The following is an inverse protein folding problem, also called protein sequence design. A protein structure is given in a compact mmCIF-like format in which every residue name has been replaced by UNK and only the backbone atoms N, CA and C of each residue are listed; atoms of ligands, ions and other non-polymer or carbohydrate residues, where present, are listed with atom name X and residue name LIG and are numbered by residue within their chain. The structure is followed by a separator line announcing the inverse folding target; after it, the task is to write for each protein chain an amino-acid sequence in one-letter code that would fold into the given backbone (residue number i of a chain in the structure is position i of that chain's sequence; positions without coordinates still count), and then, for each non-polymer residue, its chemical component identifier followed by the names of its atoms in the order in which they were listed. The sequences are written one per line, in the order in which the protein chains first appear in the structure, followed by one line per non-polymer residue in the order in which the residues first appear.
data_IF_828275383413
#
_entry.id   IF_828275383413
#
_cell.length_a   1.000
_cell.length_b   1.000
_cell.length_c   1.000
_cell.angle_alpha   90.00
_cell.angle_beta   90.00
_cell.angle_gamma   90.00
#
_symmetry.space_group_name_H-M   'P 1'
#
loop_
_entity.id
_entity.type
_entity.pdbx_description
1 polymer ?
#
# COMPACT_ATOMS: atom_id res chain seq x y z
N UNK A 1 22.76 -7.69 -31.38
CA UNK A 1 22.80 -6.98 -29.85
C UNK A 1 21.35 -7.09 -29.97
N UNK A 2 20.70 -7.67 -28.84
CA UNK A 2 19.19 -7.79 -28.33
C UNK A 2 19.64 -6.42 -28.07
N UNK A 3 18.57 -5.56 -27.89
CA UNK A 3 18.02 -4.74 -27.11
C UNK A 3 18.02 -4.80 -25.66
N UNK A 4 18.94 -5.05 -24.80
CA UNK A 4 18.86 -5.23 -23.11
C UNK A 4 17.36 -4.84 -22.76
N UNK A 5 15.95 -5.32 -23.00
CA UNK A 5 14.99 -5.05 -22.70
C UNK A 5 15.09 -4.75 -21.26
N UNK A 6 14.14 -3.05 -20.89
CA UNK A 6 14.47 -3.01 -19.67
C UNK A 6 13.69 -3.55 -18.24
N UNK A 7 13.81 -3.51 -17.04
CA UNK A 7 12.79 -4.97 -16.52
C UNK A 7 11.55 -4.00 -16.56
N UNK A 8 10.97 -3.15 -16.90
CA UNK A 8 9.54 -2.57 -16.68
C UNK A 8 8.90 -2.60 -18.42
N UNK A 9 9.46 -3.21 -19.22
CA UNK A 9 9.02 -3.75 -20.52
C UNK A 9 8.91 -4.74 -20.80
N UNK A 10 8.94 -6.00 -19.71
CA UNK A 10 8.33 -7.11 -19.43
C UNK A 10 7.74 -7.29 -18.90
N UNK A 11 6.53 -7.87 -19.17
CA UNK A 11 5.28 -8.11 -18.88
C UNK A 11 4.95 -8.76 -17.67
N UNK A 12 5.89 -9.80 -17.17
CA UNK A 12 6.15 -10.69 -16.34
C UNK A 12 7.06 -10.19 -15.61
N UNK A 13 8.16 -9.15 -15.93
CA UNK A 13 8.92 -8.68 -14.73
C UNK A 13 8.71 -7.81 -13.91
N UNK A 14 7.74 -6.70 -14.91
CA UNK A 14 7.14 -5.18 -14.65
C UNK A 14 6.18 -5.59 -13.15
N UNK A 15 4.90 -6.16 -13.26
CA UNK A 15 4.47 -6.29 -12.38
C UNK A 15 4.90 -7.15 -10.99
N UNK A 16 5.71 -7.87 -10.82
CA UNK A 16 6.87 -8.50 -9.58
C UNK A 16 7.70 -6.91 -8.97
N UNK A 17 8.40 -5.83 -10.44
CA UNK A 17 8.83 -5.37 -9.80
C UNK A 17 7.93 -4.05 -9.29
N UNK A 18 6.92 -3.81 -9.67
CA UNK A 18 5.87 -2.96 -9.06
C UNK A 18 5.15 -3.71 -7.54
N UNK A 19 4.77 -4.44 -7.62
CA UNK A 19 4.53 -5.36 -6.64
C UNK A 19 6.19 -5.08 -5.05
N UNK A 20 6.94 -5.07 -5.67
CA UNK A 20 8.11 -5.11 -4.72
C UNK A 20 8.69 -3.89 -4.34
N UNK A 21 8.27 -2.62 -5.08
CA UNK A 21 8.71 -1.37 -5.15
C UNK A 21 7.25 -0.33 -4.14
N UNK A 22 6.44 -1.06 -4.21
CA UNK A 22 5.29 -0.82 -3.56
C UNK A 22 4.77 -1.63 -2.38
N UNK A 23 5.43 -2.79 -2.10
CA UNK A 23 5.46 -3.55 -0.88
C UNK A 23 4.90 -3.24 0.34
N UNK A 24 5.53 -2.03 0.60
CA UNK A 24 5.30 -0.72 1.88
C UNK A 24 3.87 -0.50 1.86
N UNK A 25 3.22 -0.33 0.80
CA UNK A 25 2.21 0.29 0.88
C UNK A 25 0.90 -0.65 0.35
N UNK A 26 1.32 -2.20 0.11
CA UNK A 26 0.27 -3.11 -0.13
C UNK A 26 0.22 -3.95 0.99
N UNK A 27 1.20 -3.75 1.61
CA UNK A 27 1.64 -4.68 3.36
C UNK A 27 0.91 -3.71 4.18
N UNK A 28 0.38 -2.42 3.91
CA UNK A 28 0.28 -1.23 5.20
C UNK A 28 -1.10 -1.44 5.72
N UNK A 29 -1.85 -2.46 5.10
CA UNK A 29 -3.29 -3.35 5.40
C UNK A 29 -3.45 -3.81 6.64
N UNK A 30 -2.38 -4.35 6.81
CA UNK A 30 -2.09 -5.60 7.57
C UNK A 30 -1.46 -5.04 8.49
N UNK A 31 -0.52 -4.07 8.81
CA UNK A 31 0.29 -2.75 9.85
C UNK A 31 -0.65 -2.28 10.40
N UNK A 32 -2.15 -1.81 9.85
CA UNK A 32 -3.04 -1.08 9.66
C UNK A 32 -3.89 -1.88 11.59
N UNK A 33 -3.76 -3.01 11.16
CA UNK A 33 -4.68 -3.78 11.86
C UNK A 33 -3.92 -4.49 13.51
N UNK A 34 -2.57 -3.99 13.26
CA UNK A 34 -1.46 -4.05 14.60
C UNK A 34 -2.39 -2.59 15.73
N UNK A 35 -2.09 -1.65 14.50
CA UNK A 35 -2.61 -0.59 14.99
C UNK A 35 -4.16 -0.45 15.45
N UNK A 36 -4.76 -0.50 14.82
CA UNK A 36 -6.48 -0.36 14.61
C UNK A 36 -7.17 -1.77 15.40
N UNK A 37 -6.41 -2.69 15.86
CA UNK A 37 -6.87 -3.96 16.77
C UNK A 37 -6.53 -4.49 17.62
N UNK A 38 -5.02 -5.06 17.23
CA UNK A 38 -4.22 -5.67 18.29
C UNK A 38 -3.76 -4.85 19.40
N UNK A 39 -3.22 -3.79 18.85
CA UNK A 39 -2.83 -2.64 19.77
C UNK A 39 -3.83 -2.68 20.95
N UNK A 40 -4.60 -1.70 20.65
CA UNK A 40 -5.91 -1.01 21.37
C UNK A 40 -6.26 -3.01 22.14
N UNK A 41 -6.44 -3.72 21.27
CA UNK A 41 -6.85 -5.09 22.40
C UNK A 41 -5.78 -5.51 23.66
N UNK A 42 -4.44 -5.13 23.03
CA UNK A 42 -3.73 -5.58 23.81
C UNK A 42 -3.77 -4.36 25.47
N UNK A 43 -3.67 -3.50 25.14
CA UNK A 43 -3.51 -2.10 25.83
C UNK A 43 -4.95 -1.16 26.87
N UNK A 44 -5.98 -1.77 26.25
CA UNK A 44 -6.99 -0.98 26.57
C UNK A 44 -6.88 0.51 26.11
N UNK A 45 -6.17 0.74 24.88
CA UNK A 45 -6.44 2.42 24.31
C UNK A 45 -7.91 2.03 23.31
N UNK A 46 -8.59 3.16 23.36
CA UNK A 46 -9.72 3.36 22.71
C UNK A 46 -9.75 3.85 21.21
N UNK A 47 -10.30 2.81 20.35
CA UNK A 47 -10.62 2.57 19.34
C UNK A 47 -11.31 3.67 18.81
N UNK A 48 -10.79 5.39 17.77
CA UNK A 48 -11.78 5.96 17.20
C UNK A 48 -11.94 5.88 16.01
N UNK A 49 -13.09 5.57 15.66
CA UNK A 49 -13.53 5.55 14.01
C UNK A 49 -13.30 6.89 13.57
N UNK A 50 -12.58 6.80 12.30
CA UNK A 50 -12.22 8.27 11.70
C UNK A 50 -13.83 9.25 11.42
N UNK A 51 -14.78 8.13 11.10
CA UNK A 51 -16.28 9.06 11.16
C UNK A 51 -16.86 9.26 12.32
N UNK A 52 -16.69 9.09 13.53
CA UNK A 52 -17.50 9.52 14.65
C UNK A 52 -18.58 8.91 14.74
N UNK A 53 -18.93 8.01 14.09
CA UNK A 53 -20.53 8.04 14.21
C UNK A 53 -21.39 8.22 12.77
N UNK A 54 -20.78 9.25 12.23
CA UNK A 54 -21.47 9.85 11.55
C UNK A 54 -22.60 9.18 10.08
N UNK A 55 -23.35 9.31 9.89
CA UNK A 55 -24.63 8.81 9.22
C UNK A 55 -24.62 10.34 7.72
N UNK A 56 -24.39 9.58 6.65
CA UNK A 56 -24.65 10.35 5.54
C UNK A 56 -26.21 10.40 5.08
N UNK A 57 -26.75 11.32 4.04
CA UNK A 57 -28.06 11.31 3.83
C UNK A 57 -28.50 10.41 3.40
N UNK A 58 -28.01 9.32 2.59
CA UNK A 58 -28.50 7.88 2.35
C UNK A 58 -28.84 7.48 3.23
N UNK A 59 -28.72 7.66 4.72
CA UNK A 59 -28.86 6.85 5.72
C UNK A 59 -28.00 5.75 6.18
N UNK A 60 -26.85 5.39 5.21
CA UNK A 60 -25.25 4.64 5.59
C UNK A 60 -24.51 5.61 6.64
N UNK A 61 -23.98 4.93 6.98
CA UNK A 61 -22.81 5.31 7.62
C UNK A 61 -21.22 6.41 7.11
N UNK A 62 -21.14 7.35 7.18
CA UNK A 62 -20.21 8.03 6.30
C UNK A 62 -18.88 6.75 5.31
N UNK A 63 -17.92 6.43 6.64
CA UNK A 63 -16.91 5.06 6.22
C UNK A 63 -16.70 3.78 7.42
N UNK A 64 -18.13 4.01 8.44
CA UNK A 64 -17.98 2.25 9.33
C UNK A 64 -17.08 2.74 10.34
N UNK A 65 -17.02 1.58 11.03
CA UNK A 65 -16.38 1.28 12.39
C UNK A 65 -15.19 0.54 12.09
N UNK A 66 -14.84 0.17 10.83
CA UNK A 66 -13.63 -0.25 10.68
C UNK A 66 -12.90 0.49 9.90
N UNK A 67 -12.94 1.82 9.73
CA UNK A 67 -11.91 2.85 9.58
C UNK A 67 -11.67 3.84 10.90
N UNK A 68 -10.06 3.23 11.35
CA UNK A 68 -10.15 4.26 12.59
C UNK A 68 -8.80 5.07 12.68
N UNK A 69 -8.60 5.73 13.40
CA UNK A 69 -7.63 7.07 13.43
C UNK A 69 -5.69 6.07 13.72
N UNK A 70 -6.24 4.82 14.64
CA UNK A 70 -5.41 4.08 15.45
C UNK A 70 -4.87 3.50 14.07
N UNK A 71 -5.53 2.68 13.37
CA UNK A 71 -5.29 1.89 11.82
C UNK A 71 -4.60 3.05 10.92
N UNK A 72 -5.45 4.03 10.66
CA UNK A 72 -4.45 4.85 9.72
C UNK A 72 -3.18 5.22 10.27
N UNK A 73 -2.63 5.58 11.27
CA UNK A 73 -1.18 5.84 12.09
C UNK A 73 -0.35 4.73 12.16
N UNK A 74 -1.10 3.51 12.54
CA UNK A 74 -0.43 2.33 12.55
C UNK A 74 -0.62 1.85 11.10
N UNK A 75 -0.87 1.91 10.06
CA UNK A 75 -0.80 1.54 8.40
C UNK A 75 0.47 2.62 7.98
N UNK A 76 0.01 3.82 8.18
CA UNK A 76 1.12 4.94 7.44
C UNK A 76 2.62 4.28 8.33
N UNK A 77 2.97 4.22 9.66
CA UNK A 77 3.84 4.69 10.15
C UNK A 77 4.65 2.38 10.31
N UNK A 78 3.94 1.40 9.77
CA UNK A 78 4.37 0.32 9.06
C UNK A 78 4.90 0.62 7.87
N UNK A 79 3.85 1.54 7.01
CA UNK A 79 4.42 1.31 5.40
C UNK A 79 6.07 1.72 5.98
N UNK A 80 5.98 2.38 6.28
CA UNK A 80 7.41 3.63 6.63
C UNK A 80 8.57 2.34 7.42
N UNK A 81 8.08 1.71 8.41
CA UNK A 81 8.71 0.70 8.60
C UNK A 81 9.28 -0.43 7.15
N UNK A 82 8.41 -0.92 7.01
CA UNK A 82 8.44 -1.94 5.47
C UNK A 82 9.13 -1.29 4.84
N UNK A 83 9.08 -0.09 4.06
CA UNK A 83 10.09 0.33 3.44
C UNK A 83 11.35 0.59 3.69
N UNK A 84 11.75 0.80 5.05
CA UNK A 84 13.50 0.26 5.32
C UNK A 84 13.78 -1.08 5.31
N UNK A 85 12.71 -1.98 5.41
CA UNK A 85 12.94 -3.24 5.23
C UNK A 85 13.51 -3.49 4.22
N UNK A 86 12.41 -2.87 3.04
CA UNK A 86 12.87 -3.28 1.65
C UNK A 86 13.94 -2.51 1.16
N UNK A 87 14.56 -1.63 1.63
CA UNK A 87 15.68 -0.81 1.09
C UNK A 87 16.67 -1.41 1.85
N UNK A 88 16.57 -2.30 2.97
CA UNK A 88 17.82 -3.29 3.28
C UNK A 88 18.19 -4.18 3.07
N UNK A 89 17.11 -5.00 1.98
CA UNK A 89 17.19 -5.92 1.75
C UNK A 89 17.66 -5.76 -0.31
N UNK A 90 17.28 -4.41 -0.63
CA UNK A 90 17.62 -4.03 -1.96
C UNK A 90 18.72 -3.31 -2.30
N UNK A 91 19.25 -2.70 -1.13
CA UNK A 91 20.45 -2.00 -1.10
C UNK A 91 21.43 -1.57 -2.01
N UNK A 92 22.04 -0.94 -2.86
CA UNK A 92 22.96 -1.24 -3.55
C UNK A 92 22.63 -1.95 -5.04
N UNK A 93 21.18 -2.61 -5.23
CA UNK A 93 20.71 -3.56 -6.20
C UNK A 93 20.69 -2.55 -7.55
N UNK A 94 21.08 -2.30 -8.98
CA UNK A 94 21.09 -2.01 -10.06
C UNK A 94 20.06 -2.71 -10.85
N UNK A 95 19.68 -2.08 -11.68
CA UNK A 95 18.73 -2.26 -13.08
C UNK A 95 18.35 -3.53 -13.28
N UNK A 96 19.64 -4.96 -13.55
CA UNK A 96 19.65 -6.32 -13.42
C UNK A 96 19.33 -6.72 -12.47
N UNK A 97 19.30 -6.43 -11.10
CA UNK A 97 18.69 -7.33 -10.33
C UNK A 97 17.27 -6.70 -10.09
N UNK A 98 16.72 -6.53 -11.04
CA UNK A 98 14.85 -6.36 -10.85
C UNK A 98 14.93 -7.77 -10.91
N UNK A 99 13.47 -8.26 -10.02
CA UNK A 99 12.24 -7.20 -9.42
C UNK A 99 12.83 -6.34 -8.00
N UNK A 100 14.14 -6.58 -7.66
CA UNK A 100 14.55 -6.69 -6.25
C UNK A 100 15.14 -4.95 -6.60
N UNK A 101 15.02 -3.79 -7.07
CA UNK A 101 15.47 -2.82 -6.58
C UNK A 101 15.37 -1.95 -5.73
N UNK A 102 16.32 -0.87 -5.22
CA UNK A 102 15.90 -0.39 -4.63
C UNK A 102 15.01 0.89 -4.63
N UNK A 103 14.41 1.11 -3.55
CA UNK A 103 13.06 2.00 -3.90
C UNK A 103 13.66 3.14 -3.97
N UNK A 104 14.95 3.64 -3.55
CA UNK A 104 15.80 5.02 -3.42
C UNK A 104 16.22 5.32 -5.00
N UNK A 105 16.11 4.02 -6.10
CA UNK A 105 16.85 4.32 -7.48
C UNK A 105 16.07 5.62 -8.21
N UNK A 106 17.08 5.91 -8.85
CA UNK A 106 15.94 6.91 -9.67
C UNK A 106 16.20 6.72 -11.35
N UNK A 107 15.65 5.54 -11.34
CA UNK A 107 15.36 5.15 -12.55
C UNK A 107 14.39 5.67 -13.66
N UNK A 108 14.60 5.44 -14.90
CA UNK A 108 13.64 6.83 -15.55
C UNK A 108 12.54 7.86 -14.93
N UNK A 109 13.42 8.62 -14.19
CA UNK A 109 12.91 9.38 -13.37
C UNK A 109 13.62 11.16 -13.97
N UNK A 110 13.13 12.63 -13.40
CA UNK A 110 13.79 13.18 -13.59
C UNK A 110 15.10 13.38 -13.66
N UNK A 111 15.81 14.36 -14.02
CA UNK A 111 17.82 13.97 -13.70
C UNK A 111 17.91 14.31 -12.37
N UNK A 112 17.30 14.47 -11.39
CA UNK A 112 17.46 15.52 -10.66
C UNK A 112 17.68 13.98 -9.98
N UNK A 113 18.72 14.14 -8.56
CA UNK A 113 19.15 13.63 -7.06
C UNK A 113 18.20 13.01 -6.53
N UNK A 114 18.23 12.06 -5.91
CA UNK A 114 17.58 11.60 -4.76
C UNK A 114 17.65 12.26 -3.55
N UNK A 115 18.73 12.84 -3.12
CA UNK A 115 19.25 13.88 -2.37
C UNK A 115 18.69 14.91 -2.33
N UNK A 116 18.07 15.60 -3.70
CA UNK A 116 17.23 16.62 -3.65
C UNK A 116 15.41 16.59 -3.60
N UNK A 117 15.28 15.14 -2.98
CA UNK A 117 13.49 14.97 -2.68
C UNK A 117 13.07 15.61 -1.23
N UNK A 118 12.00 16.26 -1.83
CA UNK A 118 11.83 16.99 0.02
C UNK A 118 11.49 16.21 0.91
N UNK A 119 11.23 14.64 0.74
CA UNK A 119 11.23 13.44 2.00
C UNK A 119 12.80 13.29 2.12
N UNK A 120 14.15 13.32 1.37
CA UNK A 120 15.17 13.50 2.03
C UNK A 120 15.62 14.22 3.03
N UNK A 121 15.90 14.08 4.42
CA UNK A 121 16.64 14.48 5.24
C UNK A 121 17.82 14.44 6.13
N UNK A 122 18.67 15.36 5.95
CA UNK A 122 20.04 15.04 6.28
C UNK A 122 20.25 14.90 7.64
N UNK A 123 19.33 14.00 8.63
CA UNK A 123 19.66 13.76 9.75
C UNK A 123 19.92 11.97 9.96
N UNK A 124 20.54 11.42 10.55
CA UNK A 124 21.32 10.16 10.77
C UNK A 124 21.32 9.26 9.50
N UNK A 125 22.06 10.04 8.65
CA UNK A 125 22.11 8.93 7.32
C UNK A 125 20.39 9.25 6.66
N UNK A 126 20.49 10.04 5.39
CA UNK A 126 19.11 10.85 5.27
C UNK A 126 18.37 9.74 4.34
N UNK A 127 19.29 8.83 3.39
CA UNK A 127 18.48 7.44 2.98
C UNK A 127 17.59 6.79 4.11
N UNK A 128 17.90 6.52 5.23
CA UNK A 128 17.04 5.57 5.93
C UNK A 128 15.72 6.69 6.41
N UNK A 129 15.79 7.81 6.45
CA UNK A 129 14.94 8.71 6.73
C UNK A 129 14.01 8.84 5.19
N UNK A 130 14.64 9.17 4.03
CA UNK A 130 14.00 9.16 3.25
C UNK A 130 13.34 8.00 2.64
N UNK A 131 13.40 6.50 2.94
CA UNK A 131 12.91 5.25 2.50
C UNK A 131 12.12 5.25 3.94
N UNK A 132 12.23 5.55 4.66
CA UNK A 132 11.00 5.86 6.02
C UNK A 132 9.32 6.70 5.17
N UNK A 133 10.09 7.71 5.23
CA UNK A 133 9.19 8.64 4.94
C UNK A 133 8.34 8.21 3.26
N UNK A 134 9.63 7.41 2.62
CA UNK A 134 8.88 6.96 1.51
C UNK A 134 8.00 6.08 1.75
N UNK A 135 8.11 5.09 3.04
CA UNK A 135 6.89 3.58 3.02
C UNK A 135 5.89 4.52 3.50
N UNK A 136 6.24 5.65 4.22
CA UNK A 136 4.57 6.09 5.15
C UNK A 136 3.68 6.81 4.13
N UNK A 137 4.11 7.77 2.87
CA UNK A 137 3.51 8.26 1.86
C UNK A 137 2.94 6.96 1.30
N UNK A 138 3.35 5.63 0.90
CA UNK A 138 2.65 4.76 0.34
C UNK A 138 1.70 3.81 0.67
N UNK A 139 1.66 3.99 2.28
CA UNK A 139 1.35 3.53 3.07
C UNK A 139 -0.28 4.30 4.03
N UNK A 140 0.16 5.51 3.63
CA UNK A 140 -0.62 6.78 3.96
C UNK A 140 -1.74 6.55 2.86
N UNK A 141 -1.49 6.77 1.13
CA UNK A 141 -1.93 6.26 0.06
C UNK A 141 -2.63 4.89 0.33
N UNK A 142 -2.33 4.12 0.90
CA UNK A 142 -2.80 2.44 0.52
C UNK A 142 -4.13 2.90 1.67
N UNK A 143 -3.97 3.55 3.00
CA UNK A 143 -5.12 3.91 4.02
C UNK A 143 -6.50 4.75 3.81
N UNK A 144 -5.61 5.90 2.51
CA UNK A 144 -6.50 6.55 2.26
C UNK A 144 -7.31 6.52 1.26
N UNK A 145 -6.73 5.70 0.21
CA UNK A 145 -7.87 4.49 -0.86
C UNK A 145 -8.98 3.37 -0.25
N UNK A 146 -8.70 2.68 0.75
CA UNK A 146 -9.23 1.64 1.73
C UNK A 146 -9.94 2.52 2.35
N UNK A 147 -9.87 3.54 2.76
CA UNK A 147 -11.03 4.50 3.39
C UNK A 147 -11.68 4.85 2.20
N UNK A 148 -11.57 5.32 1.09
CA UNK A 148 -12.22 5.96 -0.51
C UNK A 148 -13.28 4.56 -0.77
N UNK A 149 -12.65 3.66 -0.77
CA UNK A 149 -13.83 2.48 -0.87
C UNK A 149 -14.67 1.97 -0.08
N UNK A 150 -14.19 2.24 1.27
CA UNK A 150 -15.75 2.14 2.59
C UNK A 150 -16.34 3.05 1.97
N UNK A 151 -16.12 4.22 2.03
CA UNK A 151 -17.33 4.77 1.36
C UNK A 151 -18.35 4.95 0.30
N UNK A 152 -17.61 4.20 -1.10
CA UNK A 152 -18.06 3.73 -2.09
C UNK A 152 -19.23 2.63 -1.58
N UNK A 153 -18.25 1.27 -0.68
CA UNK A 153 -19.10 0.42 -0.06
C UNK A 153 -20.10 0.79 0.67
N UNK A 154 -20.36 1.86 1.79
CA UNK A 154 -21.83 2.28 2.25
C UNK A 154 -22.29 3.28 1.39
N UNK A 155 -21.82 3.76 0.09
CA UNK A 155 -23.32 4.89 -0.62
C UNK A 155 -24.12 3.52 -1.29
N UNK A 156 -23.32 2.09 -1.53
CA UNK A 156 -24.21 1.26 -2.03
C UNK A 156 -24.64 0.14 -1.01
N UNK A 157 -25.59 0.99 0.02
CA UNK A 157 -25.74 -0.07 1.10
C UNK A 157 -25.38 -1.06 1.61
N UNK A 158 -23.80 -1.50 0.99
CA UNK A 158 -23.14 -2.74 1.96
C UNK A 158 -22.83 -2.21 3.25
N UNK A 159 -23.48 -2.84 4.26
CA UNK A 159 -23.28 -2.39 5.55
C UNK A 159 -21.99 -3.18 5.92
N UNK A 160 -21.71 -3.05 7.53
CA UNK A 160 -20.68 -3.57 7.97
C UNK A 160 -21.09 -3.17 9.52
N UNK A 161 -21.73 -3.73 9.90
CA UNK A 161 -22.26 -4.04 11.40
C UNK A 161 -22.14 -4.82 12.31
N UNK A 162 -21.14 -4.57 13.46
CA UNK A 162 -20.58 -5.85 13.89
C UNK A 162 -19.32 -6.04 13.22
N UNK A 163 -19.22 -7.58 13.67
CA UNK A 163 -18.52 -9.04 12.80
C UNK A 163 -18.58 -9.05 11.49
N UNK A 164 -19.45 -8.50 11.19
CA UNK A 164 -19.83 -8.83 9.49
C UNK A 164 -19.63 -7.95 8.74
N UNK A 165 -18.67 -8.57 7.51
CA UNK A 165 -17.98 -6.93 6.52
C UNK A 165 -18.61 -8.07 4.72
N UNK A 166 -19.32 -7.15 4.54
CA UNK A 166 -20.41 -7.24 2.96
C UNK A 166 -18.89 -7.68 2.57
N UNK A 167 -19.45 -8.37 1.22
CA UNK A 167 -18.50 -8.96 0.22
C UNK A 167 -18.56 -8.25 -1.00
N UNK A 168 -17.46 -7.42 -1.30
CA UNK A 168 -17.04 -6.52 -2.78
C UNK A 168 -15.73 -6.88 -3.04
N UNK A 169 -15.17 -7.59 -3.91
CA UNK A 169 -13.70 -8.18 -4.09
C UNK A 169 -13.50 -7.32 -4.83
N UNK A 170 -13.82 -5.99 -5.42
CA UNK A 170 -13.18 -5.24 -6.93
C UNK A 170 -12.69 -3.94 -5.87
N UNK A 171 -13.94 -3.75 -4.66
CA UNK A 171 -13.88 -2.31 -3.64
C UNK A 171 -12.96 -2.72 -2.68
N UNK A 172 -12.80 -4.14 -2.08
CA UNK A 172 -11.57 -4.45 -1.46
C UNK A 172 -10.39 -4.94 -1.81
N UNK A 173 -10.07 -4.44 -2.81
CA UNK A 173 -8.53 -4.87 -3.28
C UNK A 173 -7.83 -4.36 -4.47
N UNK A 174 -8.67 -3.28 -5.02
CA UNK A 174 -8.53 -1.99 -5.96
C UNK A 174 -8.25 -0.83 -5.19
N UNK A 175 -9.23 0.03 -4.69
CA UNK A 175 -9.37 1.27 -3.93
C UNK A 175 -7.94 1.29 -3.33
N UNK A 176 -7.13 0.49 -2.37
CA UNK A 176 -6.03 0.61 -1.58
C UNK A 176 -5.04 0.66 -2.84
N UNK A 177 -4.99 -0.24 -3.78
CA UNK A 177 -3.64 -0.15 -4.41
C UNK A 177 -3.85 0.78 -5.62
N UNK A 178 -4.62 1.01 -6.07
CA UNK A 178 -4.51 2.92 -7.09
C UNK A 178 -4.72 3.85 -6.04
N UNK A 179 -5.04 3.86 -5.06
CA UNK A 179 -4.06 5.38 -4.30
C UNK A 179 -2.81 5.10 -3.72
N UNK A 180 -2.16 3.75 -3.41
CA UNK A 180 -0.50 3.72 -3.25
C UNK A 180 0.24 3.85 -4.43
N UNK A 181 -0.15 3.95 -5.81
CA UNK A 181 0.21 3.94 -7.15
C UNK A 181 0.07 5.54 -7.07
N UNK A 182 -1.24 6.02 -6.82
CA UNK A 182 -1.49 7.88 -6.87
C UNK A 182 -0.53 8.57 -6.23
N UNK A 183 -0.21 8.28 -5.27
CA UNK A 183 0.78 8.53 -3.76
C UNK A 183 2.16 8.57 -4.04
N UNK A 184 2.41 7.13 -4.35
CA UNK A 184 3.82 7.06 -5.06
C UNK A 184 4.07 8.23 -6.21
N UNK A 185 3.23 7.78 -7.12
CA UNK A 185 3.42 8.79 -7.83
C UNK A 185 3.59 10.01 -8.44
N UNK A 186 2.75 11.05 -7.46
CA UNK A 186 2.36 11.88 -7.08
C UNK A 186 3.48 12.98 -5.89
N UNK A 187 3.79 12.03 -4.86
CA UNK A 187 4.66 12.69 -3.81
C UNK A 187 5.88 11.91 -4.02
N UNK A 188 6.92 10.97 -4.94
CA UNK A 188 7.80 10.32 -4.53
C UNK A 188 9.01 10.34 -5.66
N UNK A 189 8.57 11.41 -5.99
CA UNK A 189 9.63 12.18 -7.12
C UNK A 189 11.55 12.48 -6.35
N UNK A 190 12.21 11.75 -6.82
CA UNK A 190 13.02 11.06 -7.92
C UNK A 190 12.78 9.86 -7.63
N UNK A 191 12.54 9.20 -6.95
CA UNK A 191 12.66 7.46 -6.77
C UNK A 191 11.93 6.99 -7.86
N UNK A 192 12.60 5.66 -8.05
CA UNK A 192 11.71 4.75 -9.28
C UNK A 192 10.60 4.49 -9.02
N UNK A 193 9.74 4.70 -7.77
CA UNK A 193 8.83 4.63 -7.33
C UNK A 193 7.47 5.49 -8.11
N UNK A 194 8.13 6.49 -8.37
CA UNK A 194 7.48 7.45 -9.26
C UNK A 194 7.56 7.60 -10.83
N UNK A 195 8.41 6.86 -11.12
CA UNK A 195 8.89 6.57 -12.28
C UNK A 195 7.24 5.88 -13.42
N UNK A 196 7.18 7.00 -14.35
CA UNK A 196 6.09 6.53 -15.53
C UNK A 196 6.35 5.16 -16.04
N UNK A 197 7.94 4.75 -16.22
CA UNK A 197 8.21 3.49 -16.66
C UNK A 197 7.36 2.54 -15.82
N UNK A 198 7.07 2.48 -14.95
CA UNK A 198 5.94 1.55 -13.84
C UNK A 198 4.90 1.28 -14.30
N UNK A 199 4.21 1.88 -15.17
CA UNK A 199 2.44 2.13 -15.77
C UNK A 199 2.19 0.56 -16.12
N UNK A 200 3.08 0.26 -16.91
CA UNK A 200 2.53 -1.65 -17.61
C UNK A 200 2.44 -2.15 -16.13
N UNK A 201 3.24 -2.06 -15.62
CA UNK A 201 3.11 -3.19 -14.40
C UNK A 201 2.35 -3.03 -13.32
N UNK A 202 1.93 -1.41 -13.10
CA UNK A 202 0.82 -1.01 -12.24
C UNK A 202 -0.26 -1.85 -12.81
N UNK A 203 -0.66 -1.23 -14.29
CA UNK A 203 -2.03 -1.84 -14.57
C UNK A 203 -2.18 -3.32 -14.65
N UNK A 204 -1.18 -3.92 -14.89
CA UNK A 204 -0.77 -5.62 -15.00
C UNK A 204 -0.95 -5.95 -13.10
N UNK A 205 -0.64 -5.45 -12.39
CA UNK A 205 -0.60 -5.57 -11.16
C UNK A 205 -2.02 -5.29 -10.80
N UNK A 206 -2.93 -4.14 -11.01
CA UNK A 206 -4.12 -3.98 -10.42
C UNK A 206 -5.44 -5.41 -10.86
N UNK A 207 -5.04 -5.36 -12.49
CA UNK A 207 -5.89 -6.66 -12.64
C UNK A 207 -5.41 -8.10 -12.18
N UNK A 208 -4.39 -8.28 -11.76
CA UNK A 208 -3.95 -9.60 -10.71
C UNK A 208 -4.02 -9.30 -9.14
N UNK A 209 -4.45 -7.93 -8.44
CA UNK A 209 -4.64 -8.11 -7.52
C UNK A 209 -5.98 -8.72 -6.58
N UNK A 210 -6.91 -8.52 -7.52
CA UNK A 210 -8.19 -9.20 -6.93
C UNK A 210 -7.65 -10.93 -7.41
N UNK A 211 -6.82 -11.79 -7.85
CA UNK A 211 -6.74 -12.44 -7.70
C UNK A 211 -5.70 -13.24 -6.64
N UNK A 212 -4.57 -12.34 -6.79
CA UNK A 212 -3.57 -12.92 -5.53
C UNK A 212 -4.65 -12.61 -4.54
N UNK A 213 -4.93 -11.36 -3.67
CA UNK A 213 -5.84 -11.69 -2.68
C UNK A 213 -6.77 -12.81 -2.45
N UNK A 214 -7.56 -13.14 -3.62
CA UNK A 214 -8.74 -14.63 -3.10
C UNK A 214 -7.66 -15.61 -3.13
N UNK A 215 -6.07 -15.84 -3.91
CA UNK A 215 -5.61 -16.62 -3.54
C UNK A 215 -5.12 -16.93 -1.89
N UNK A 216 -4.99 -16.03 -1.37
CA UNK A 216 -3.96 -15.39 0.01
C UNK A 216 -5.53 -16.03 0.73
N UNK A 217 -6.57 -15.51 0.54
CA UNK A 217 -7.86 -15.72 1.27
C UNK A 217 -8.11 -17.36 1.44
N UNK A 218 -7.75 -18.18 0.08
CA UNK A 218 -8.28 -19.48 0.23
C UNK A 218 -6.72 -20.17 1.04
N UNK A 219 -5.41 -19.73 1.18
CA UNK A 219 -4.92 -20.90 1.51
C UNK A 219 -4.84 -19.98 2.72
N UNK A 220 -5.25 -19.40 3.09
CA UNK A 220 -5.15 -18.70 4.44
C UNK A 220 -6.94 -19.99 5.30
N UNK A 221 -7.72 -20.18 4.62
CA UNK A 221 -8.70 -20.73 5.34
C UNK A 221 -8.27 -22.19 4.98
N UNK A 222 -7.49 -23.01 4.18
CA UNK A 222 -7.08 -24.25 3.88
C UNK A 222 -6.00 -24.31 4.49
N UNK A 223 -5.12 -23.76 5.11
CA UNK A 223 -4.39 -23.52 6.65
C UNK A 223 -4.97 -23.73 8.30
N UNK A 224 -6.46 -23.28 8.11
CA UNK A 224 -7.55 -23.17 9.38
C UNK A 224 -6.75 -21.43 9.74
N UNK A 225 -6.24 -21.09 9.22
CA UNK A 225 -5.54 -19.60 9.64
C UNK A 225 -6.93 -18.58 9.37
N UNK A 226 -8.21 -18.80 8.39
CA UNK A 226 -8.87 -17.84 8.26
C UNK A 226 -10.35 -18.87 8.35
N UNK A 227 -11.63 -18.19 8.78
CA UNK A 227 -12.92 -18.91 9.06
C UNK A 227 -13.44 -19.17 8.08
N UNK A 228 -13.38 -18.11 6.74
CA UNK A 228 -13.75 -18.00 5.55
C UNK A 228 -12.51 -18.00 4.22
N UNK A 229 -12.85 -18.91 2.87
CA UNK A 229 -12.41 -18.12 1.83
C UNK A 229 -12.10 -17.26 1.02
N UNK A 230 -12.92 -16.25 1.43
CA UNK A 230 -13.34 -15.19 0.54
C UNK A 230 -12.71 -13.73 0.94
#
# INVERSE_FOLDING_TARGET
MASDALPWDDPLIAPLLVLWLYLPGYLSNTAAMLGGKWIPEMTGIPIKPIDGGRVHSDGNRLLGDGKTWNGLIGGTVGGGFLGMLTHSIAGGNIVDSAPFLDPLGTYGTSSSSITDAWYWIDWYGGEWSAVFILGCVLGFGCMVGDSVGSFFKRRRGLKREGEVSSKAPLLDTLPFAIFAFLFGQLFLAPSIVSSSELLMGMVILLILTPIIHRSFNVLGYKLGLKSVPY
#
